data_IF_213304419724
#
_entry.id   IF_213304419724
#
_cell.length_a   1.000
_cell.length_b   1.000
_cell.length_c   1.000
_cell.angle_alpha   90.00
_cell.angle_beta   90.00
_cell.angle_gamma   90.00
#
_symmetry.space_group_name_H-M   'P 1'
#
loop_
_entity.id
_entity.type
_entity.pdbx_description
1 polymer ?
#
# COMPACT_ATOMS: atom_id res chain seq x y z
N UNK A 1 9.63 -49.86 7.99
CA UNK A 1 8.27 -48.77 8.87
C UNK A 1 9.42 -47.72 9.26
N UNK A 2 8.60 -46.48 8.50
CA UNK A 2 7.18 -45.87 8.90
C UNK A 2 6.92 -45.34 10.69
N UNK A 3 6.31 -44.58 10.80
CA UNK A 3 5.77 -43.44 10.30
C UNK A 3 5.99 -41.70 10.11
N UNK A 4 6.55 -40.82 9.46
CA UNK A 4 5.35 -40.46 8.08
C UNK A 4 4.39 -39.70 8.50
N UNK A 5 4.17 -38.76 9.61
CA UNK A 5 2.98 -37.92 9.85
C UNK A 5 3.72 -36.24 10.44
N UNK A 6 4.08 -34.90 10.28
CA UNK A 6 2.46 -35.00 9.15
C UNK A 6 3.18 -33.63 8.24
N UNK A 7 2.96 -33.03 6.89
CA UNK A 7 3.11 -31.94 6.84
C UNK A 7 2.13 -30.59 6.39
N UNK A 8 2.19 -29.67 5.74
CA UNK A 8 1.65 -28.20 5.92
C UNK A 8 2.58 -27.62 6.99
N UNK A 9 2.33 -25.87 6.48
CA UNK A 9 1.61 -25.19 5.62
C UNK A 9 2.55 -24.00 5.39
N UNK A 10 2.73 -23.33 4.63
CA UNK A 10 2.29 -21.69 4.38
C UNK A 10 3.26 -21.06 4.76
N UNK A 11 4.54 -20.60 4.04
CA UNK A 11 5.33 -19.24 3.37
C UNK A 11 4.31 -18.14 3.37
N UNK A 12 4.50 -17.10 3.91
CA UNK A 12 3.96 -15.87 3.95
C UNK A 12 2.81 -15.02 3.51
N UNK A 13 2.87 -13.89 3.58
CA UNK A 13 1.83 -13.35 2.29
C UNK A 13 2.25 -11.59 2.20
N UNK A 14 2.74 -10.88 0.71
CA UNK A 14 3.12 -9.81 0.72
C UNK A 14 2.24 -8.38 0.94
N UNK A 15 3.05 -7.59 1.01
CA UNK A 15 3.31 -6.08 0.57
C UNK A 15 1.96 -5.16 1.22
N UNK A 16 2.35 -4.43 2.60
CA UNK A 16 0.84 -3.69 2.71
C UNK A 16 1.48 -1.76 1.66
N UNK A 17 0.90 -2.31 0.72
CA UNK A 17 1.21 -2.12 -0.73
C UNK A 17 1.88 -0.42 -1.52
N UNK A 18 3.24 -0.63 -1.18
CA UNK A 18 4.53 -1.31 -1.99
C UNK A 18 5.35 -2.21 -1.25
N UNK A 19 5.90 -1.96 0.38
CA UNK A 19 5.02 -1.59 1.20
C UNK A 19 4.61 -0.37 1.71
N UNK A 20 5.58 0.47 1.29
CA UNK A 20 5.00 1.74 0.97
C UNK A 20 6.09 2.72 -0.29
N UNK A 21 4.90 3.18 -1.01
CA UNK A 21 5.45 3.63 -2.62
C UNK A 21 6.38 4.84 -2.42
N UNK A 22 8.09 4.36 -2.44
CA UNK A 22 8.63 5.94 -2.53
C UNK A 22 9.42 6.10 -1.06
N UNK A 23 10.25 5.92 -1.34
CA UNK A 23 12.12 6.23 0.15
C UNK A 23 12.63 7.14 -1.20
N UNK A 24 13.12 8.44 -0.27
CA UNK A 24 14.30 9.59 -0.17
C UNK A 24 14.32 10.24 -2.15
N UNK A 25 14.27 11.62 -1.85
CA UNK A 25 15.00 12.22 -1.31
C UNK A 25 14.70 13.99 -1.21
N UNK A 26 15.43 14.79 -0.66
CA UNK A 26 15.19 16.44 -0.52
C UNK A 26 14.55 17.39 -1.12
N UNK A 27 13.95 17.90 -0.70
CA UNK A 27 13.36 19.53 -1.31
C UNK A 27 13.37 19.80 -2.07
N UNK A 28 11.87 20.15 -2.31
CA UNK A 28 11.32 20.91 -3.23
C UNK A 28 10.13 21.62 -2.54
N UNK A 29 10.08 23.31 -3.08
CA UNK A 29 8.68 23.29 -2.52
C UNK A 29 7.72 23.07 -3.12
N UNK A 30 6.54 23.02 -2.35
CA UNK A 30 5.21 22.61 -3.03
C UNK A 30 4.84 23.93 -2.87
N UNK A 31 4.52 25.09 -3.65
CA UNK A 31 3.28 26.18 -3.87
C UNK A 31 1.84 25.55 -3.92
N UNK A 32 1.11 25.95 -2.66
CA UNK A 32 -0.26 25.55 -2.26
C UNK A 32 -0.69 26.20 -3.59
N UNK A 33 -1.83 25.58 -4.14
CA UNK A 33 -3.09 26.90 -4.93
C UNK A 33 -4.46 25.72 -4.24
N UNK A 34 -5.07 27.14 -3.62
CA UNK A 34 -6.74 26.47 -3.29
C UNK A 34 -7.71 26.75 -4.00
N UNK A 35 -8.56 26.04 -4.58
CA UNK A 35 -10.29 26.36 -4.64
C UNK A 35 -11.30 25.51 -5.32
N UNK A 36 -12.19 25.16 -3.81
CA UNK A 36 -13.62 25.17 -4.36
C UNK A 36 -14.35 24.01 -4.84
N UNK A 37 -15.43 23.53 -4.01
CA UNK A 37 -16.30 23.01 -4.69
C UNK A 37 -16.72 21.14 -5.35
N UNK A 38 -17.84 20.43 -4.35
CA UNK A 38 -17.72 19.65 -4.34
C UNK A 38 -19.03 19.02 -6.12
N UNK A 39 -19.35 19.75 -6.82
CA UNK A 39 -20.02 19.54 -7.90
C UNK A 39 -19.22 19.29 -8.90
N UNK A 40 -17.55 19.99 -9.00
CA UNK A 40 -16.83 20.01 -10.29
C UNK A 40 -16.10 18.47 -10.21
N UNK A 41 -15.83 17.88 -8.57
CA UNK A 41 -15.07 16.85 -7.94
C UNK A 41 -15.58 15.44 -8.60
N UNK A 42 -16.94 15.55 -9.38
CA UNK A 42 -17.34 14.13 -9.59
C UNK A 42 -17.30 13.84 -11.56
N UNK A 43 -17.48 15.52 -12.07
CA UNK A 43 -16.68 16.04 -13.28
C UNK A 43 -15.37 15.10 -13.05
N UNK A 44 -14.86 15.96 -12.22
CA UNK A 44 -13.35 15.77 -12.66
C UNK A 44 -12.40 14.25 -12.12
N UNK A 45 -13.13 13.42 -11.55
CA UNK A 45 -13.11 11.83 -11.13
C UNK A 45 -13.11 11.23 -11.80
N UNK A 46 -15.06 11.20 -12.77
CA UNK A 46 -15.14 10.55 -14.07
C UNK A 46 -13.75 10.83 -15.29
N UNK A 47 -13.18 11.99 -15.36
CA UNK A 47 -12.17 12.48 -15.99
C UNK A 47 -11.05 11.29 -15.83
N UNK A 48 -10.63 11.43 -14.20
CA UNK A 48 -9.24 10.54 -13.93
C UNK A 48 -9.43 9.50 -14.47
N UNK A 49 -10.83 8.78 -13.82
CA UNK A 49 -11.21 7.42 -14.20
C UNK A 49 -10.91 6.53 -15.99
N UNK A 50 -11.64 7.44 -16.80
CA UNK A 50 -11.34 7.64 -17.81
C UNK A 50 -9.52 7.38 -18.46
N UNK A 51 -8.90 8.58 -17.76
CA UNK A 51 -7.69 8.57 -18.27
C UNK A 51 -6.93 6.95 -17.94
N UNK A 52 -7.39 6.49 -16.89
CA UNK A 52 -6.68 5.39 -16.07
C UNK A 52 -7.19 4.11 -17.08
N UNK A 53 -8.50 4.23 -17.44
CA UNK A 53 -8.69 2.90 -18.66
C UNK A 53 -8.17 3.06 -19.89
N UNK A 54 -8.10 4.44 -20.35
CA UNK A 54 -7.17 4.90 -21.24
C UNK A 54 -5.48 4.14 -21.36
N UNK A 55 -5.13 4.35 -19.98
CA UNK A 55 -3.32 4.13 -19.72
C UNK A 55 -3.29 2.47 -20.24
N UNK A 56 -4.59 2.00 -19.20
CA UNK A 56 -4.39 0.43 -18.99
C UNK A 56 -5.96 -0.46 -19.65
N UNK A 57 -5.88 -0.08 -21.16
CA UNK A 57 -7.15 -0.65 -21.46
C UNK A 57 -7.77 -2.41 -21.26
N UNK A 58 -8.66 -3.13 -20.42
CA UNK A 58 -8.59 -4.42 -20.43
C UNK A 58 -7.64 -4.50 -18.66
N UNK A 59 -7.55 -4.12 -18.28
CA UNK A 59 -6.61 -4.41 -16.75
C UNK A 59 -7.10 -3.94 -15.44
N UNK A 60 -7.98 -2.70 -16.05
CA UNK A 60 -8.77 -1.87 -14.06
C UNK A 60 -9.94 -1.69 -14.66
N UNK A 61 -10.87 -2.39 -13.98
CA UNK A 61 -12.33 -2.47 -14.01
C UNK A 61 -12.61 -2.24 -12.37
N UNK A 62 -11.70 -1.20 -11.50
CA UNK A 62 -11.93 -1.96 -10.34
C UNK A 62 -13.11 -1.25 -9.68
N UNK A 63 -13.92 -0.36 -10.35
CA UNK A 63 -15.13 0.47 -10.15
C UNK A 63 -16.12 0.36 -11.03
N UNK A 64 -17.33 0.63 -10.62
CA UNK A 64 -18.64 0.96 -11.39
C UNK A 64 -18.19 2.56 -11.37
N UNK A 65 -18.98 3.32 -11.82
CA UNK A 65 -18.83 4.93 -11.89
C UNK A 65 -20.43 5.06 -11.30
N UNK A 66 -21.06 3.40 -10.74
CA UNK A 66 -22.69 4.28 -10.22
C UNK A 66 -22.27 4.51 -8.98
N UNK A 67 -23.05 5.06 -7.82
CA UNK A 67 -23.44 5.35 -6.52
C UNK A 67 -23.48 4.57 -5.78
N UNK A 68 -22.63 3.58 -6.05
CA UNK A 68 -22.30 2.37 -5.15
C UNK A 68 -21.00 2.86 -4.04
N UNK A 69 -21.61 2.90 -2.98
CA UNK A 69 -20.49 3.06 -1.60
C UNK A 69 -19.17 2.05 -1.21
N UNK A 70 -19.49 1.24 -2.55
CA UNK A 70 -18.52 -0.15 -2.19
C UNK A 70 -17.26 -0.24 -3.30
N UNK A 71 -16.59 -0.96 -2.89
CA UNK A 71 -15.42 -1.10 -4.04
C UNK A 71 -15.87 -2.46 -4.83
N UNK A 72 -15.64 -3.09 -5.99
CA UNK A 72 -16.04 -4.30 -6.53
C UNK A 72 -14.76 -4.92 -5.86
N UNK A 73 -15.64 -6.39 -5.19
CA UNK A 73 -14.86 -7.45 -5.39
C UNK A 73 -14.16 -8.20 -6.37
N UNK A 74 -13.24 -8.48 -6.60
CA UNK A 74 -12.49 -9.11 -7.90
C UNK A 74 -12.22 -10.50 -7.14
N UNK A 75 -12.51 -11.49 -8.30
CA UNK A 75 -12.19 -12.96 -8.04
C UNK A 75 -10.74 -13.06 -8.24
N UNK A 76 -9.68 -13.89 -7.45
CA UNK A 76 -8.70 -14.06 -7.45
C UNK A 76 -7.86 -14.57 -8.66
N UNK A 77 -8.17 -15.05 -9.71
CA UNK A 77 -7.92 -15.12 -11.87
C UNK A 77 -8.13 -13.40 -11.46
N UNK A 78 -8.66 -12.94 -11.38
CA UNK A 78 -9.02 -11.29 -12.01
C UNK A 78 -7.76 -10.21 -11.01
N UNK A 79 -7.70 -10.37 -9.68
CA UNK A 79 -6.46 -10.06 -9.49
C UNK A 79 -5.33 -10.61 -9.55
N UNK A 80 -4.86 -11.65 -9.79
CA UNK A 80 -3.94 -12.38 -10.60
C UNK A 80 -3.58 -12.09 -11.96
N UNK A 81 -4.47 -11.47 -12.86
CA UNK A 81 -4.79 -11.41 -14.26
C UNK A 81 -3.57 -10.01 -14.22
N UNK A 82 -4.19 -9.14 -13.08
CA UNK A 82 -4.03 -7.49 -13.38
C UNK A 82 -2.71 -7.08 -12.64
N UNK A 83 -2.18 -7.58 -11.74
CA UNK A 83 -1.29 -7.79 -10.83
C UNK A 83 0.05 -8.23 -11.67
N UNK A 84 -0.23 -9.39 -12.57
CA UNK A 84 0.83 -9.83 -13.46
C UNK A 84 0.85 -8.70 -14.77
N UNK A 85 -0.21 -7.98 -15.78
CA UNK A 85 -0.49 -7.01 -16.35
C UNK A 85 0.40 -5.98 -15.85
N UNK A 86 0.29 -5.71 -14.87
CA UNK A 86 0.89 -4.58 -13.89
C UNK A 86 2.70 -4.50 -14.17
N UNK A 87 3.11 -6.08 -13.76
CA UNK A 87 4.33 -6.09 -13.85
C UNK A 87 4.81 -6.23 -15.50
N UNK A 88 4.02 -6.59 -16.44
CA UNK A 88 4.38 -6.46 -17.46
C UNK A 88 4.21 -5.26 -18.21
N UNK A 89 3.66 -4.12 -17.78
CA UNK A 89 3.38 -2.86 -18.05
C UNK A 89 4.75 -2.29 -17.82
N UNK A 90 5.18 -2.40 -16.12
CA UNK A 90 6.25 -1.85 -16.11
C UNK A 90 7.59 -2.47 -16.81
N UNK A 91 7.78 -3.59 -17.25
CA UNK A 91 8.87 -4.19 -17.96
C UNK A 91 8.93 -3.31 -19.24
N UNK A 92 7.78 -2.65 -19.73
CA UNK A 92 7.81 -2.16 -21.28
C UNK A 92 8.02 -0.53 -20.68
N UNK A 93 8.64 0.02 -19.86
CA UNK A 93 8.58 1.47 -19.93
C UNK A 93 10.09 1.84 -19.45
N UNK A 94 10.34 2.95 -20.15
CA UNK A 94 12.25 3.71 -20.42
C UNK A 94 12.55 3.27 -18.51
N UNK A 95 11.34 4.27 -18.00
CA UNK A 95 12.25 4.43 -16.45
C UNK A 95 12.85 3.42 -16.08
N UNK A 96 11.73 1.99 -16.10
CA UNK A 96 12.42 0.52 -15.75
C UNK A 96 13.56 0.00 -16.37
N UNK A 97 13.86 0.27 -17.39
CA UNK A 97 15.17 -0.42 -18.61
C UNK A 97 15.87 0.08 -18.44
N UNK A 98 15.92 0.97 -17.31
CA UNK A 98 17.37 2.16 -17.40
C UNK A 98 18.00 1.05 -16.19
N UNK A 99 17.36 0.26 -15.07
CA UNK A 99 17.81 -0.13 -14.13
C UNK A 99 18.78 -1.89 -14.73
N UNK A 100 18.19 -2.32 -15.99
CA UNK A 100 18.70 -3.62 -16.09
C UNK A 100 18.58 -4.51 -15.42
N UNK A 101 17.35 -5.03 -14.82
CA UNK A 101 17.05 -6.09 -14.03
C UNK A 101 16.97 -7.01 -14.71
N UNK A 102 17.57 -8.33 -14.67
CA UNK A 102 17.38 -9.77 -14.97
C UNK A 102 16.46 -10.38 -15.07
N UNK A 103 15.42 -10.18 -13.79
CA UNK A 103 14.30 -11.18 -13.63
C UNK A 103 13.06 -9.92 -13.76
N UNK A 104 13.01 -8.53 -14.53
CA UNK A 104 12.11 -7.59 -14.37
C UNK A 104 11.51 -7.19 -13.18
N UNK A 105 10.74 -6.33 -13.16
CA UNK A 105 9.87 -5.52 -12.36
C UNK A 105 9.40 -6.62 -11.40
N UNK A 106 8.91 -7.82 -11.69
CA UNK A 106 8.17 -8.64 -10.95
C UNK A 106 9.11 -9.22 -10.03
N UNK A 107 10.18 -9.85 -10.65
CA UNK A 107 11.56 -10.43 -10.00
C UNK A 107 12.04 -9.11 -8.94
N UNK A 108 12.29 -8.26 -8.90
CA UNK A 108 12.80 -7.45 -7.99
C UNK A 108 11.79 -6.81 -6.76
N UNK A 109 10.25 -7.08 -7.34
CA UNK A 109 9.15 -6.95 -6.16
C UNK A 109 9.37 -8.02 -5.75
N UNK A 110 9.51 -8.98 -5.87
CA UNK A 110 9.79 -10.22 -4.85
C UNK A 110 11.07 -10.31 -4.30
N UNK A 111 12.01 -10.52 -4.70
CA UNK A 111 13.56 -9.62 -3.64
C UNK A 111 13.21 -8.37 -2.97
N UNK A 112 12.47 -7.68 -2.94
CA UNK A 112 12.17 -6.40 -1.76
C UNK A 112 11.14 -6.98 -0.85
N UNK A 113 10.73 -8.02 -1.11
CA UNK A 113 9.78 -8.68 0.04
C UNK A 113 9.90 -9.92 0.57
N UNK A 114 11.00 -10.45 -0.19
CA UNK A 114 11.60 -11.27 1.18
C UNK A 114 12.51 -10.66 1.53
N UNK A 115 13.45 -9.61 1.44
CA UNK A 115 14.32 -8.85 2.17
C UNK A 115 13.82 -8.15 3.41
N UNK A 116 12.84 -7.27 2.99
CA UNK A 116 10.97 -7.14 4.02
C UNK A 116 10.82 -8.18 5.01
N UNK A 117 10.96 -9.24 4.55
CA UNK A 117 10.24 -10.77 5.37
C UNK A 117 11.07 -10.71 6.40
N UNK A 118 12.40 -11.07 5.77
CA UNK A 118 13.45 -11.44 6.82
C UNK A 118 13.72 -10.28 7.86
N UNK A 119 13.61 -9.13 7.52
CA UNK A 119 14.15 -8.18 8.42
C UNK A 119 12.82 -7.38 9.25
N UNK A 120 12.88 -6.66 10.25
CA UNK A 120 11.68 -5.67 10.63
C UNK A 120 12.46 -4.39 11.45
N UNK A 121 11.52 -3.60 11.63
CA UNK A 121 11.99 -1.98 12.13
C UNK A 121 11.99 -1.91 13.54
N UNK A 122 12.84 -1.16 13.94
CA UNK A 122 12.29 -1.17 15.54
C UNK A 122 11.18 -0.38 16.22
N UNK A 123 10.02 -1.39 16.54
CA UNK A 123 8.44 -0.56 16.97
C UNK A 123 8.72 0.13 17.99
N UNK A 124 9.52 -0.47 19.04
CA UNK A 124 9.76 0.03 20.26
C UNK A 124 10.87 0.31 20.68
N UNK A 125 11.05 1.74 21.54
CA UNK A 125 11.68 2.37 22.01
C UNK A 125 12.80 2.82 21.29
N UNK A 126 12.12 3.36 19.88
CA UNK A 126 12.58 4.13 19.53
C UNK A 126 13.22 5.71 19.19
N UNK A 127 12.30 5.63 20.29
CA UNK A 127 13.11 7.80 21.16
C UNK A 127 13.93 7.22 22.43
N UNK A 128 14.61 6.09 22.67
CA UNK A 128 15.16 6.04 23.47
C UNK A 128 17.07 6.81 23.49
N UNK A 129 16.88 6.71 22.32
CA UNK A 129 18.50 7.08 21.49
C UNK A 129 17.92 7.91 20.28
N UNK A 130 18.84 8.82 19.78
CA UNK A 130 19.09 9.39 19.03
C UNK A 130 19.66 8.40 17.40
N UNK A 131 20.62 7.20 17.87
CA UNK A 131 20.61 6.14 17.25
C UNK A 131 19.86 5.53 16.44
N UNK A 132 18.43 5.21 17.31
CA UNK A 132 17.17 4.40 17.60
C UNK A 132 16.61 4.84 16.37
N UNK A 133 16.14 6.34 16.90
CA UNK A 133 15.40 7.47 15.97
C UNK A 133 16.13 7.18 14.24
N UNK A 134 17.47 7.09 14.28
CA UNK A 134 18.01 7.28 13.16
C UNK A 134 18.08 6.01 12.28
N UNK A 135 18.46 4.86 12.95
CA UNK A 135 18.23 3.70 12.78
C UNK A 135 17.05 3.21 11.63
N UNK A 136 15.40 3.50 12.11
CA UNK A 136 14.37 3.67 11.94
C UNK A 136 13.69 4.69 10.51
N UNK A 137 14.65 6.03 11.12
CA UNK A 137 14.83 7.01 9.37
C UNK A 137 15.43 6.94 8.01
N UNK A 138 16.47 5.63 8.47
CA UNK A 138 17.26 5.48 7.33
C UNK A 138 16.96 4.16 7.04
N UNK A 139 15.77 3.41 7.75
CA UNK A 139 15.41 1.75 7.65
C UNK A 139 15.88 0.96 6.06
N UNK A 140 14.81 1.63 5.48
CA UNK A 140 14.64 1.35 3.78
C UNK A 140 15.80 1.31 3.27
N UNK A 141 16.50 2.83 2.87
CA UNK A 141 17.92 2.92 2.38
C UNK A 141 19.10 2.12 3.18
N UNK A 142 19.05 1.63 4.17
CA UNK A 142 20.06 0.77 4.48
C UNK A 142 19.76 -0.65 3.99
N UNK A 143 18.37 -1.19 4.08
CA UNK A 143 17.89 -2.82 3.81
C UNK A 143 18.01 -3.18 2.10
N UNK A 144 17.00 -2.01 1.38
CA UNK A 144 16.95 -2.10 -0.33
C UNK A 144 17.77 -1.75 -1.04
N UNK A 145 18.78 -0.55 -0.26
CA UNK A 145 19.78 -0.15 -1.37
C UNK A 145 19.46 0.83 -2.39
N UNK A 146 20.01 1.65 -2.65
CA UNK A 146 19.96 3.05 -3.44
C UNK A 146 19.31 2.78 -5.03
N UNK A 147 19.27 1.72 -5.33
CA UNK A 147 18.84 1.40 -6.73
C UNK A 147 17.51 0.81 -6.65
N UNK A 148 17.08 0.07 -5.51
CA UNK A 148 15.80 -0.45 -5.28
C UNK A 148 14.73 0.82 -5.06
N UNK A 149 15.33 1.66 -3.96
CA UNK A 149 15.18 2.66 -3.55
C UNK A 149 14.45 3.58 -4.54
N UNK A 150 15.30 4.27 -5.30
CA UNK A 150 15.29 4.73 -6.52
C UNK A 150 14.17 4.36 -7.71
N UNK A 151 14.00 2.98 -8.03
CA UNK A 151 13.50 1.86 -8.61
C UNK A 151 12.03 2.26 -7.86
N UNK A 152 11.37 2.01 -6.71
CA UNK A 152 10.39 2.43 -6.04
C UNK A 152 10.03 3.86 -6.55
N UNK A 153 11.00 4.90 -6.12
CA UNK A 153 10.50 6.67 -6.33
C UNK A 153 10.06 6.91 -7.75
N UNK A 154 10.81 5.80 -8.84
CA UNK A 154 10.62 6.36 -10.26
C UNK A 154 8.82 5.96 -10.43
N UNK A 155 8.97 4.75 -10.30
CA UNK A 155 7.53 3.71 -10.49
C UNK A 155 6.01 5.03 -9.42
N UNK A 156 6.58 5.15 -8.59
CA UNK A 156 5.93 6.54 -7.51
C UNK A 156 5.17 7.40 -8.65
N UNK A 157 6.20 8.67 -9.05
CA UNK A 157 6.35 9.78 -10.01
C UNK A 157 5.60 9.48 -11.22
N UNK A 158 6.15 8.20 -12.07
CA UNK A 158 5.48 7.75 -13.35
C UNK A 158 3.88 7.07 -13.28
N UNK A 159 3.52 6.51 -12.19
CA UNK A 159 2.48 6.00 -11.85
C UNK A 159 1.44 6.37 -10.93
N UNK A 160 1.88 7.86 -10.52
CA UNK A 160 0.38 8.16 -10.08
C UNK A 160 -0.98 7.98 -10.16
N UNK A 161 -1.46 8.48 -11.42
CA UNK A 161 -2.76 8.15 -11.77
C UNK A 161 -3.42 6.80 -11.09
N UNK A 162 -2.46 5.51 -11.36
CA UNK A 162 -2.90 4.57 -10.78
C UNK A 162 -2.71 4.20 -9.81
N UNK A 163 -2.17 5.03 -9.17
CA UNK A 163 -1.74 3.94 -7.67
C UNK A 163 -3.13 3.84 -6.49
N UNK A 164 -3.99 4.44 -6.74
CA UNK A 164 -5.30 3.90 -6.55
C UNK A 164 -6.17 2.69 -6.68
N UNK A 165 -6.47 2.27 -7.84
CA UNK A 165 -6.85 0.64 -8.31
C UNK A 165 -5.34 -0.51 -8.02
N UNK A 166 -4.67 0.11 -7.92
CA UNK A 166 -3.34 -0.49 -7.99
C UNK A 166 -3.12 -0.52 -6.00
N UNK A 167 -3.09 0.28 -5.69
CA UNK A 167 -2.86 -0.33 -3.80
C UNK A 167 -4.14 -1.08 -3.66
N UNK A 168 -5.18 -1.17 -3.90
CA UNK A 168 -6.77 -1.63 -3.61
C UNK A 168 -6.63 -2.85 -4.13
N UNK A 169 -5.97 -3.29 -5.32
CA UNK A 169 -5.54 -4.57 -6.15
C UNK A 169 -4.56 -5.73 -4.76
N UNK A 170 -3.40 -4.70 -4.72
CA UNK A 170 -2.42 -5.40 -3.83
C UNK A 170 -3.23 -5.56 -2.39
N UNK A 171 -3.75 -5.17 -2.16
CA UNK A 171 -4.79 -5.10 -0.56
C UNK A 171 -5.70 -6.24 -0.71
N UNK A 172 -6.80 -6.28 -1.85
CA UNK A 172 -7.55 -7.83 -2.21
C UNK A 172 -6.64 -8.70 -2.23
N UNK A 173 -5.39 -9.23 -2.80
CA UNK A 173 -4.78 -9.97 -3.02
C UNK A 173 -3.75 -10.51 -1.45
N UNK A 174 -3.35 -9.84 -0.82
CA UNK A 174 -3.25 -9.89 1.11
C UNK A 174 -4.23 -10.87 1.19
N UNK A 175 -5.52 -10.35 1.03
CA UNK A 175 -6.68 -10.99 1.35
C UNK A 175 -7.44 -12.33 1.12
N UNK A 176 -6.54 -12.47 -0.18
CA UNK A 176 -6.96 -13.75 -1.00
C UNK A 176 -5.66 -14.74 -0.83
N UNK A 177 -6.25 -16.38 -0.50
CA UNK A 177 -5.54 -17.48 -0.41
C UNK A 177 -4.58 -17.41 -0.75
N UNK A 178 -3.62 -18.35 -0.59
CA UNK A 178 -2.69 -18.92 -1.81
C UNK A 178 -3.21 -19.80 -2.30
N UNK A 179 -3.83 -21.02 -2.20
CA UNK A 179 -4.69 -21.39 -2.86
C UNK A 179 -5.36 -21.29 -4.28
N UNK A 180 -6.04 -20.11 -4.07
CA UNK A 180 -7.05 -19.18 -5.37
C UNK A 180 -6.20 -18.56 -6.45
N UNK A 181 -4.98 -18.51 -6.04
CA UNK A 181 -4.20 -17.57 -6.54
C UNK A 181 -3.01 -18.03 -7.64
N UNK A 182 -3.30 -17.58 -8.59
CA UNK A 182 -2.20 -17.95 -10.27
C UNK A 182 -1.25 -16.89 -10.34
N UNK A 183 -0.58 -17.04 -9.08
CA UNK A 183 0.64 -15.52 -9.14
C UNK A 183 1.85 -16.29 -8.49
N UNK A 184 2.73 -16.77 -9.23
CA UNK A 184 4.48 -16.21 -8.90
C UNK A 184 4.95 -15.28 -8.41
N UNK A 185 4.35 -15.28 -6.52
CA UNK A 185 4.58 -14.23 -5.98
C UNK A 185 5.12 -14.44 -4.99
N UNK A 186 6.46 -14.03 -3.91
CA UNK A 186 7.02 -14.26 -2.97
C UNK A 186 6.51 -13.64 -1.60
N UNK A 187 5.28 -14.09 -0.77
CA UNK A 187 4.50 -14.00 0.28
C UNK A 187 5.09 -14.22 1.74
N UNK A 188 5.07 -13.06 2.58
CA UNK A 188 5.03 -12.19 3.70
C UNK A 188 4.24 -11.81 4.60
N UNK A 189 3.66 -12.04 5.25
CA UNK A 189 2.30 -12.82 6.37
C UNK A 189 1.57 -11.36 7.15
N UNK A 190 -0.14 -11.48 7.67
CA UNK A 190 -0.62 -10.65 7.98
C UNK A 190 0.19 -9.87 8.86
N UNK A 191 0.86 -10.71 10.06
CA UNK A 191 1.56 -10.10 11.41
C UNK A 191 2.89 -9.31 10.66
N UNK A 192 3.51 -9.79 9.31
CA UNK A 192 4.44 -9.32 8.69
C UNK A 192 3.61 -7.49 7.89
N UNK A 193 2.55 -7.31 7.91
CA UNK A 193 2.10 -6.43 7.00
C UNK A 193 1.78 -5.71 8.40
N UNK A 194 0.98 -5.71 9.47
CA UNK A 194 1.05 -5.29 10.80
C UNK A 194 2.13 -4.08 11.43
N UNK A 195 3.02 -5.31 11.43
CA UNK A 195 4.53 -4.85 11.65
C UNK A 195 5.24 -3.38 11.48
N UNK A 196 4.88 -3.46 9.52
CA UNK A 196 4.71 -2.57 8.81
C UNK A 196 3.69 -1.25 9.20
N UNK A 197 2.65 -1.51 9.28
CA UNK A 197 1.28 -0.76 9.39
C UNK A 197 1.85 -0.21 10.91
N UNK A 198 2.12 -0.79 11.39
CA UNK A 198 2.52 -0.01 12.77
C UNK A 198 3.75 0.74 12.92
N UNK A 199 4.57 0.32 12.14
CA UNK A 199 6.20 1.31 11.91
C UNK A 199 5.61 2.55 10.65
N UNK A 200 4.47 2.79 10.08
CA UNK A 200 4.31 3.69 9.47
C UNK A 200 3.67 4.89 10.26
N UNK A 201 2.18 3.95 11.25
CA UNK A 201 1.51 4.88 11.96
C UNK A 201 2.30 5.35 13.45
N UNK A 202 2.63 4.64 13.52
CA UNK A 202 3.41 4.74 15.26
C UNK A 202 5.08 6.04 14.92
N UNK A 203 5.66 5.52 14.29
CA UNK A 203 7.27 5.58 14.44
C UNK A 203 7.67 6.69 13.87
N UNK A 204 8.50 7.45 14.32
CA UNK A 204 9.10 9.12 13.93
C UNK A 204 9.59 8.35 12.44
N UNK A 205 10.42 7.38 12.05
CA UNK A 205 11.20 7.13 11.31
C UNK A 205 9.84 6.78 10.14
N UNK A 206 8.87 5.82 10.35
CA UNK A 206 7.68 5.67 9.23
C UNK A 206 6.71 7.27 9.48
N UNK A 207 6.35 7.77 10.07
CA UNK A 207 5.84 8.89 9.71
C UNK A 207 6.92 9.90 8.86
N UNK A 208 8.26 10.12 8.74
CA UNK A 208 9.09 10.83 8.19
C UNK A 208 8.80 10.05 7.00
N UNK A 209 8.94 8.63 6.65
CA UNK A 209 8.37 7.91 5.38
C UNK A 209 7.54 8.73 4.93
N UNK A 210 6.21 8.82 5.43
CA UNK A 210 4.57 9.18 5.06
C UNK A 210 5.23 10.81 4.35
N UNK A 211 5.55 11.87 5.63
CA UNK A 211 5.53 12.97 5.12
C UNK A 211 6.35 13.24 4.37
N UNK A 212 7.06 12.86 4.06
CA UNK A 212 8.29 12.41 2.29
C UNK A 212 7.76 12.35 1.31
N UNK A 213 6.02 12.14 0.73
CA UNK A 213 5.46 11.53 -0.13
C UNK A 213 4.63 12.59 -0.81
N UNK A 214 4.35 12.63 -1.21
CA UNK A 214 2.97 13.12 -2.30
C UNK A 214 1.57 12.86 -1.52
N UNK A 215 1.01 14.15 -1.11
CA UNK A 215 -0.45 14.04 0.07
C UNK A 215 -1.44 12.94 -0.37
N UNK A 216 -1.71 12.34 -1.89
CA UNK A 216 -2.42 10.91 -2.39
C UNK A 216 -1.95 10.09 -1.61
N UNK A 217 -0.89 9.56 -2.31
CA UNK A 217 -0.19 8.55 -1.88
C UNK A 217 0.27 8.16 -0.10
N UNK A 218 0.41 9.60 0.88
CA UNK A 218 0.79 9.75 2.00
C UNK A 218 -0.60 9.01 2.90
N UNK A 219 -1.54 9.26 2.46
CA UNK A 219 -3.13 9.35 2.64
C UNK A 219 -3.97 8.12 2.51
N UNK A 220 -3.75 7.28 1.47
CA UNK A 220 -3.99 6.29 0.54
C UNK A 220 -2.95 5.05 1.66
N UNK A 221 -2.05 5.31 1.92
CA UNK A 221 -0.88 4.55 2.45
C UNK A 221 -2.26 4.45 4.02
N UNK A 222 -1.71 5.49 4.69
CA UNK A 222 -2.28 5.21 6.07
C UNK A 222 -3.44 4.89 6.10
N UNK A 223 -4.98 4.93 4.64
CA UNK A 223 -5.56 4.07 4.74
C UNK A 223 -5.89 2.45 5.20
N UNK A 224 -4.69 1.90 4.03
CA UNK A 224 -4.54 0.92 4.00
C UNK A 224 -3.58 -0.25 5.44
N UNK A 225 -2.98 1.06 6.41
CA UNK A 225 -1.93 0.66 7.66
C UNK A 225 -3.49 0.50 8.46
N UNK A 226 -4.54 1.47 8.57
CA UNK A 226 -5.61 1.24 9.23
C UNK A 226 -6.57 -0.04 8.95
N UNK A 227 -6.94 0.16 7.48
CA UNK A 227 -7.63 -1.49 7.16
C UNK A 227 -6.64 -3.26 7.68
N UNK A 228 -4.98 -2.88 7.77
CA UNK A 228 -4.29 -4.09 8.04
C UNK A 228 -4.43 -4.06 9.35
N UNK A 229 -4.25 -3.04 10.13
CA UNK A 229 -4.52 -3.08 11.97
C UNK A 229 -6.10 -3.77 12.33
N UNK A 230 -7.07 -3.46 11.70
CA UNK A 230 -8.64 -3.92 11.96
C UNK A 230 -8.46 -5.31 11.43
N UNK A 231 -7.77 -5.95 10.24
CA UNK A 231 -7.55 -7.16 10.10
C UNK A 231 -6.86 -8.09 11.12
N UNK A 232 -5.97 -7.45 11.98
CA UNK A 232 -4.60 -7.84 12.65
C UNK A 232 -5.66 -8.22 14.14
N UNK A 233 -6.34 -6.59 14.12
CA UNK A 233 -7.04 -7.03 15.40
C UNK A 233 -8.04 -7.75 15.45
N UNK A 234 -8.78 -8.37 14.28
CA UNK A 234 -10.03 -9.58 14.07
C UNK A 234 -9.27 -10.87 13.81
N UNK A 235 -8.11 -10.96 13.86
CA UNK A 235 -7.53 -12.15 13.89
C UNK A 235 -6.39 -12.37 15.22
N UNK A 236 -6.26 -11.73 15.88
CA UNK A 236 -5.79 -11.69 17.31
C UNK A 236 -4.17 -11.67 17.25
N UNK A 237 -3.66 -10.76 16.27
CA UNK A 237 -2.47 -10.77 15.85
C UNK A 237 -1.93 -8.95 16.14
N UNK A 238 -2.40 -8.38 16.87
CA UNK A 238 -2.56 -6.90 17.38
C UNK A 238 -1.10 -7.37 18.32
N UNK A 239 -0.32 -7.75 18.93
CA UNK A 239 0.60 -8.10 19.91
C UNK A 239 1.13 -7.21 20.53
N UNK A 240 1.16 -5.94 19.79
CA UNK A 240 2.20 -4.64 20.43
C UNK A 240 1.04 -3.62 20.86
N UNK A 241 -0.20 -4.66 20.84
CA UNK A 241 -1.41 -3.68 21.67
C UNK A 241 -2.03 -2.12 20.82
N UNK A 242 -1.32 -2.05 19.57
CA UNK A 242 -1.84 -0.89 18.88
C UNK A 242 -3.22 -0.19 18.72
N UNK A 243 -3.65 0.61 19.66
CA UNK A 243 -5.11 1.53 19.55
C UNK A 243 -4.85 2.60 17.93
N UNK A 244 -6.34 1.74 17.62
CA UNK A 244 -6.18 1.87 15.83
C UNK A 244 -7.10 3.03 15.64
N UNK A 245 -7.81 3.32 16.49
CA UNK A 245 -8.46 4.69 16.97
C UNK A 245 -8.43 5.82 16.88
N UNK A 246 -7.18 6.37 17.39
CA UNK A 246 -6.41 7.47 16.54
C UNK A 246 -6.12 7.62 15.38
N UNK A 247 -5.57 6.59 14.75
CA UNK A 247 -5.42 6.90 13.13
C UNK A 247 -5.98 6.61 12.42
N UNK A 248 -7.29 5.83 13.04
CA UNK A 248 -8.69 5.84 12.39
C UNK A 248 -9.12 7.31 11.69
N UNK A 249 -9.53 7.92 12.62
CA UNK A 249 -9.78 9.62 13.29
C UNK A 249 -9.13 10.15 12.34
N UNK A 250 -7.90 10.10 12.19
CA UNK A 250 -7.02 11.27 11.66
C UNK A 250 -6.52 10.80 9.92
N UNK A 251 -7.44 9.81 10.00
CA UNK A 251 -7.22 9.26 8.56
C UNK A 251 -8.55 9.49 7.52
N UNK A 252 -9.60 9.25 8.53
CA UNK A 252 -10.79 10.01 8.19
C UNK A 252 -11.00 11.27 7.70
N UNK A 253 -10.03 12.46 8.80
CA UNK A 253 -10.02 13.49 8.69
C UNK A 253 -9.23 14.17 7.30
N UNK A 254 -7.98 13.33 7.33
CA UNK A 254 -7.13 13.73 6.09
C UNK A 254 -7.89 13.39 4.79
N UNK A 255 -8.31 12.06 4.30
CA UNK A 255 -9.07 11.65 3.15
C UNK A 255 -10.10 12.48 2.98
N UNK A 256 -11.46 13.03 3.89
CA UNK A 256 -12.32 14.03 4.25
C UNK A 256 -11.34 15.14 3.44
N UNK A 257 -10.34 15.58 3.66
CA UNK A 257 -9.99 17.25 3.06
C UNK A 257 -9.32 16.69 2.02
N UNK A 258 -8.86 15.42 1.39
CA UNK A 258 -8.27 14.73 -0.07
C UNK A 258 -9.31 15.28 -1.19
N UNK A 259 -8.50 15.67 -2.66
CA UNK A 259 -9.55 16.46 -3.75
C UNK A 259 -8.63 15.29 -4.96
N UNK A 260 -7.85 14.94 -4.65
CA UNK A 260 -7.35 14.21 -5.93
C UNK A 260 -7.72 12.75 -5.75
N UNK A 261 -8.30 12.39 -5.03
CA UNK A 261 -8.41 10.58 -4.82
C UNK A 261 -10.00 10.53 -5.54
N UNK A 262 -10.00 9.68 -6.77
CA UNK A 262 -10.91 8.80 -7.97
C UNK A 262 -12.31 8.11 -6.40
N UNK A 263 -11.98 7.94 -5.83
CA UNK A 263 -12.29 6.66 -4.90
C UNK A 263 -12.93 7.44 -3.53
N UNK A 264 -12.80 8.45 -3.20
CA UNK A 264 -12.94 8.93 -2.13
C UNK A 264 -14.18 8.48 -1.02
N UNK A 265 -15.47 8.40 -1.59
CA UNK A 265 -16.43 8.22 -1.01
C UNK A 265 -16.53 6.80 -0.16
N UNK A 266 -15.89 5.86 -1.53
CA UNK A 266 -15.69 4.33 -1.61
C UNK A 266 -14.85 4.24 0.35
N UNK A 267 -13.51 5.16 0.21
CA UNK A 267 -12.42 4.84 1.22
C UNK A 267 -13.51 5.13 2.27
N UNK A 268 -13.78 6.61 2.86
CA UNK A 268 -14.62 7.20 3.32
C UNK A 268 -15.79 6.33 4.18
N UNK A 269 -16.36 5.83 3.12
CA UNK A 269 -17.88 4.88 3.37
C UNK A 269 -16.85 3.56 4.51
N UNK A 270 -16.12 2.83 3.78
CA UNK A 270 -15.27 1.69 4.65
C UNK A 270 -14.49 2.68 5.74
N UNK A 271 -14.15 3.40 5.94
CA UNK A 271 -13.72 4.22 7.53
C UNK A 271 -15.25 4.25 8.62
N UNK A 272 -15.64 4.56 8.12
CA UNK A 272 -17.26 5.25 8.67
C UNK A 272 -17.51 4.07 9.02
N UNK A 273 -17.66 2.98 8.44
CA UNK A 273 -17.94 1.61 8.90
C UNK A 273 -16.91 1.05 10.37
N UNK A 274 -15.76 0.77 9.62
CA UNK A 274 -14.93 0.70 10.94
C UNK A 274 -15.05 1.60 12.43
N UNK A 275 -15.21 2.77 12.16
CA UNK A 275 -15.64 3.76 13.17
C UNK A 275 -16.74 3.44 14.25
N UNK A 276 -17.98 2.78 13.73
CA UNK A 276 -18.91 2.25 14.36
C UNK A 276 -18.57 0.96 14.86
N UNK A 277 -17.56 0.36 14.26
CA UNK A 277 -16.97 -1.00 14.83
C UNK A 277 -15.93 -0.86 16.05
N UNK A 278 -15.38 0.28 16.93
CA UNK A 278 -14.82 0.89 17.60
C UNK A 278 -15.41 1.60 18.20
N UNK A 279 -16.71 1.95 18.02
CA UNK A 279 -17.27 2.90 19.06
C UNK A 279 -17.29 4.17 18.86
N UNK A 280 -17.02 4.44 17.80
CA UNK A 280 -16.32 6.25 17.89
C UNK A 280 -17.36 7.23 17.21
N UNK A 281 -18.72 7.03 17.80
CA UNK A 281 -19.71 7.34 17.53
C UNK A 281 -20.14 8.38 19.05
#
# INVERSE_FOLDING_TARGET
>A
MQQKRFSKNNIEIISSCFLLLGTFFTDIKVEVRPSYAGVNEIKFSQQRYNKIKQRLPGVWQVFSYNNEKTFQIFGAKEVSSNINSFFAYLNHQEYIKKYHFTQGAKGQFNEVIEILTQNSPDLIRETDSISSVLKNYFYFYRLLGKKRINLITEILNNESDIIEPLMYTFYLWLNLKNEDLELDLKKQSLERAYIYAQFFLETIGGKNYLFRRDPKVRKLISYYCVLIIDQANSEGLNSNGIDIRPHLELTIKDLANQVDLTFKNQYLWQLENLRKKYKLS
#
